data_IF_388327816540
#
_entry.id   IF_388327816540
#
_cell.length_a   1.000
_cell.length_b   1.000
_cell.length_c   1.000
_cell.angle_alpha   90.00
_cell.angle_beta   90.00
_cell.angle_gamma   90.00
#
_symmetry.space_group_name_H-M   'P 1'
#
loop_
_entity.id
_entity.type
_entity.pdbx_description
1 polymer ?
#
# COMPACT_ATOMS: atom_id res chain seq x y z
N UNK A 1 -10.49 -9.61 14.06
CA UNK A 1 -9.53 -8.18 14.08
C UNK A 1 -9.10 -7.78 13.05
N UNK A 2 -8.88 -6.07 13.16
CA UNK A 2 -9.18 -5.80 11.92
C UNK A 2 -7.68 -4.37 11.55
N UNK A 3 -6.87 -4.28 10.76
CA UNK A 3 -6.14 -3.32 10.29
C UNK A 3 -6.92 -2.24 9.30
N UNK A 4 -6.94 -0.99 9.69
CA UNK A 4 -7.38 -0.03 9.02
C UNK A 4 -6.74 1.21 8.36
N UNK A 5 -6.86 1.34 6.91
CA UNK A 5 -5.15 1.66 6.15
C UNK A 5 -5.82 3.17 5.80
N UNK A 6 -5.04 3.78 5.70
CA UNK A 6 -5.28 5.60 5.22
C UNK A 6 -3.66 5.81 4.94
N UNK A 7 -3.69 7.45 4.20
CA UNK A 7 -2.27 7.68 4.11
C UNK A 7 -2.76 9.56 4.87
N UNK A 8 -1.25 9.83 4.85
CA UNK A 8 -1.03 10.96 5.96
C UNK A 8 0.25 11.40 5.50
N UNK A 9 0.17 13.00 5.60
CA UNK A 9 1.52 14.11 5.21
C UNK A 9 1.81 14.73 6.72
N UNK A 10 3.16 14.15 6.98
CA UNK A 10 3.68 14.62 8.53
C UNK A 10 2.52 14.72 9.55
N UNK A 11 2.97 15.17 11.10
CA UNK A 11 2.33 14.94 11.88
C UNK A 11 1.59 15.83 12.32
N UNK A 12 0.61 16.64 12.01
CA UNK A 12 -0.17 18.03 12.39
C UNK A 12 -1.07 17.31 12.97
N UNK A 13 -1.88 16.37 11.77
CA UNK A 13 -3.41 16.18 12.66
C UNK A 13 -3.40 14.83 11.35
N UNK A 14 -4.41 14.01 11.77
CA UNK A 14 -4.58 12.87 11.14
C UNK A 14 -5.79 12.85 9.66
N UNK A 15 -5.10 13.02 8.50
CA UNK A 15 -5.99 13.30 7.65
C UNK A 15 -6.85 12.60 6.71
N UNK A 16 -6.59 10.97 7.23
CA UNK A 16 -7.67 9.74 6.32
C UNK A 16 -7.32 9.60 5.17
N UNK A 17 -6.34 10.39 4.36
CA UNK A 17 -6.19 10.44 3.06
C UNK A 17 -6.52 9.51 2.61
N UNK A 18 -6.61 9.48 0.84
CA UNK A 18 -6.59 8.06 0.31
C UNK A 18 -5.38 7.23 0.24
N UNK A 19 -5.27 5.75 0.91
CA UNK A 19 -4.72 4.89 1.19
C UNK A 19 -3.66 4.93 0.03
N UNK A 20 -2.53 5.09 -0.02
CA UNK A 20 -1.04 5.11 -0.75
C UNK A 20 -0.70 6.21 -1.34
N UNK A 21 -1.27 7.89 -1.59
CA UNK A 21 -1.29 8.75 -2.19
C UNK A 21 -0.22 9.42 -1.91
N UNK A 22 -0.07 9.47 -0.38
CA UNK A 22 1.37 10.06 0.14
C UNK A 22 1.92 9.85 0.00
N UNK A 23 2.81 8.64 0.12
CA UNK A 23 3.59 7.32 0.29
C UNK A 23 3.36 6.18 -0.09
N UNK A 24 3.60 6.11 -1.84
CA UNK A 24 3.27 4.49 -2.10
C UNK A 24 4.08 3.54 -1.87
N UNK A 25 5.30 3.92 -1.70
CA UNK A 25 6.51 3.14 -1.16
C UNK A 25 6.28 2.47 0.24
N UNK A 26 5.60 3.03 1.46
CA UNK A 26 4.98 2.91 2.74
C UNK A 26 4.00 1.53 2.58
N UNK A 27 2.98 2.10 1.38
CA UNK A 27 1.68 1.50 1.59
C UNK A 27 2.17 -0.05 0.77
N UNK A 28 2.76 0.24 -0.42
CA UNK A 28 3.15 -1.50 -0.52
C UNK A 28 4.23 -1.99 0.37
N UNK A 29 4.81 -1.25 1.14
CA UNK A 29 5.41 -2.21 2.40
C UNK A 29 4.00 -2.29 3.37
N UNK A 30 3.52 -2.07 3.55
CA UNK A 30 2.35 -2.77 4.41
C UNK A 30 1.37 -3.84 3.95
N UNK A 31 1.04 -3.61 2.74
CA UNK A 31 0.30 -4.52 1.75
C UNK A 31 0.99 -6.00 1.92
N UNK A 32 1.97 -5.70 1.64
CA UNK A 32 3.36 -7.24 1.34
C UNK A 32 3.58 -7.76 2.84
N UNK A 33 3.81 -7.14 3.34
CA UNK A 33 3.38 -7.74 5.21
C UNK A 33 2.23 -8.31 5.37
N UNK A 34 1.06 -7.92 5.38
CA UNK A 34 -0.17 -8.51 5.53
C UNK A 34 -0.31 -9.44 4.18
N UNK A 35 -0.24 -9.54 3.02
CA UNK A 35 0.04 -10.66 2.09
C UNK A 35 0.96 -11.16 2.35
N UNK A 36 2.18 -11.56 2.76
CA UNK A 36 2.96 -12.61 2.70
C UNK A 36 3.36 -13.35 4.57
N UNK A 37 2.10 -12.92 5.41
CA UNK A 37 1.80 -13.02 6.56
C UNK A 37 0.22 -13.86 6.53
N UNK A 38 -0.42 -13.75 5.31
CA UNK A 38 -1.79 -14.76 5.25
C UNK A 38 -2.71 -13.71 5.90
N UNK A 39 -2.62 -12.46 6.49
CA UNK A 39 -3.59 -11.64 7.08
C UNK A 39 -5.05 -11.74 6.18
N UNK A 40 -6.07 -12.28 6.77
CA UNK A 40 -7.52 -12.46 6.35
C UNK A 40 -7.85 -14.03 6.02
N UNK A 41 -6.64 -14.78 6.12
CA UNK A 41 -7.07 -16.16 5.76
C UNK A 41 -7.90 -16.98 7.38
N UNK A 42 -7.65 -16.44 8.31
CA UNK A 42 -8.78 -16.60 9.60
C UNK A 42 -9.50 -15.53 9.84
N UNK A 43 -10.48 -14.85 8.78
CA UNK A 43 -11.60 -14.05 9.03
C UNK A 43 -11.13 -12.90 9.57
N UNK A 44 -9.95 -12.30 9.49
CA UNK A 44 -9.65 -10.85 9.49
C UNK A 44 -10.10 -10.24 8.32
N UNK A 45 -10.05 -8.90 8.08
CA UNK A 45 -10.14 -7.94 6.96
C UNK A 45 -9.16 -6.60 7.30
N UNK A 46 -9.02 -5.93 6.13
CA UNK A 46 -8.57 -4.85 5.74
C UNK A 46 -9.77 -3.59 5.59
N UNK A 47 -9.86 -2.88 6.78
CA UNK A 47 -10.66 -1.79 6.70
C UNK A 47 -9.45 -0.44 6.17
N UNK A 48 -10.54 0.46 5.36
CA UNK A 48 -10.34 1.58 4.78
C UNK A 48 -10.46 2.46 5.48
N UNK A 49 -10.10 3.53 6.53
CA UNK A 49 -9.86 4.53 7.07
C UNK A 49 -9.75 5.88 6.22
N UNK A 50 -10.66 6.38 5.45
CA UNK A 50 -10.66 7.20 4.57
C UNK A 50 -11.58 8.23 4.49
N UNK A 51 -11.42 9.64 4.52
CA UNK A 51 -12.07 10.48 4.00
C UNK A 51 -12.11 11.30 2.65
N UNK A 52 -13.13 12.23 2.10
CA UNK A 52 -12.95 12.87 1.21
C UNK A 52 -11.53 13.85 1.10
N UNK A 53 -10.76 14.15 -0.30
CA UNK A 53 -10.13 15.01 0.10
C UNK A 53 -10.07 16.38 1.04
N UNK A 54 -11.26 16.96 0.00
CA UNK A 54 -12.43 18.47 0.11
C UNK A 54 -13.14 17.91 -0.19
N UNK A 55 -14.41 18.91 0.13
CA UNK A 55 -16.06 18.63 -0.27
C UNK A 55 -16.10 18.84 -1.67
N UNK A 56 -16.96 17.63 -1.93
CA UNK A 56 -17.59 16.89 -3.45
C UNK A 56 -18.88 17.10 -3.49
N UNK A 57 -19.49 17.16 -4.54
CA UNK A 57 -20.73 17.12 -5.36
C UNK A 57 -20.82 15.72 -4.59
N UNK A 58 -22.32 15.12 -4.13
CA UNK A 58 -23.15 13.78 -4.35
C UNK A 58 -22.99 12.85 -5.71
N UNK A 59 -22.47 11.97 -5.48
CA UNK A 59 -22.61 11.37 -6.19
C UNK A 59 -21.31 11.05 -6.74
N UNK A 60 -20.12 11.89 -6.47
CA UNK A 60 -18.80 11.38 -6.23
C UNK A 60 -17.79 11.60 -5.42
N UNK A 61 -18.51 11.69 -4.02
CA UNK A 61 -18.02 11.94 -3.09
C UNK A 61 -17.17 10.20 -2.42
N UNK A 62 -17.91 9.59 -2.95
CA UNK A 62 -17.28 8.50 -2.26
C UNK A 62 -15.80 7.12 -3.39
N UNK A 63 -15.18 8.38 -4.38
CA UNK A 63 -14.53 8.01 -4.93
C UNK A 63 -12.95 7.74 -4.16
N UNK A 64 -12.47 8.44 -3.10
CA UNK A 64 -12.12 7.88 -2.09
C UNK A 64 -11.90 6.92 -1.53
N UNK A 65 -13.00 6.03 -1.60
CA UNK A 65 -12.94 4.70 -1.34
C UNK A 65 -12.85 3.67 -2.19
N UNK A 66 -13.29 3.85 -3.22
CA UNK A 66 -13.04 3.08 -4.75
C UNK A 66 -11.61 3.32 -4.95
N UNK A 67 -10.61 4.30 -5.02
CA UNK A 67 -9.36 4.62 -5.56
C UNK A 67 -8.29 4.14 -4.47
N UNK A 68 -8.84 4.17 -2.92
CA UNK A 68 -8.13 3.44 -1.86
C UNK A 68 -7.71 1.83 -2.49
N UNK A 69 -8.98 1.49 -2.69
CA UNK A 69 -9.47 -0.05 -2.81
C UNK A 69 -8.72 -0.20 -3.97
N UNK A 70 -8.51 0.75 -5.27
CA UNK A 70 -8.08 -0.11 -6.50
C UNK A 70 -6.41 -0.10 -6.12
N UNK A 71 -5.78 1.24 -5.67
CA UNK A 71 -4.55 0.90 -5.35
C UNK A 71 -3.77 0.16 -4.54
N UNK A 72 -4.93 -0.50 -3.01
CA UNK A 72 -4.53 -1.28 -2.76
C UNK A 72 -4.35 -2.79 -3.29
N UNK A 73 -5.34 -2.94 -4.18
CA UNK A 73 -5.45 -4.34 -5.44
C UNK A 73 -4.24 -4.37 -6.12
N UNK A 74 -3.56 -3.05 -6.62
CA UNK A 74 -2.24 -2.41 -7.59
C UNK A 74 -1.35 -3.06 -6.88
N UNK A 75 -1.02 -2.40 -5.99
CA UNK A 75 0.05 -2.66 -4.50
C UNK A 75 0.33 -4.45 -4.01
N UNK A 76 -0.67 -5.07 -4.16
CA UNK A 76 -1.51 -6.50 -3.59
C UNK A 76 -0.65 -7.22 -5.20
N UNK A 77 -0.72 -7.00 -6.64
CA UNK A 77 -0.63 -7.32 -7.59
C UNK A 77 1.41 -7.45 -7.72
N UNK A 78 1.48 -5.99 -7.44
CA UNK A 78 3.39 -6.05 -6.86
C UNK A 78 3.81 -6.63 -6.28
N UNK A 79 2.95 -6.77 -4.84
CA UNK A 79 3.52 -7.60 -3.79
C UNK A 79 3.94 -9.35 -4.14
N UNK A 80 2.86 -9.50 -4.96
CA UNK A 80 2.71 -10.82 -5.69
C UNK A 80 3.83 -11.50 -6.74
N UNK A 81 4.05 -9.86 -7.47
CA UNK A 81 4.86 -10.33 -8.33
C UNK A 81 6.67 -10.48 -7.98
N UNK A 82 6.96 -9.92 -7.07
CA UNK A 82 8.21 -9.95 -6.16
C UNK A 82 8.73 -11.17 -6.27
N UNK A 83 10.59 -11.37 -6.35
CA UNK A 83 10.78 -12.68 -6.29
C UNK A 83 11.86 -12.11 -5.00
N UNK A 84 11.36 -13.11 -4.11
CA UNK A 84 11.61 -13.22 -2.07
C UNK A 84 12.97 -13.68 -2.69
N UNK A 85 13.31 -14.73 -2.68
CA UNK A 85 14.72 -15.06 -3.52
C UNK A 85 15.74 -14.27 -3.43
N UNK A 86 15.42 -13.38 -4.32
CA UNK A 86 16.12 -12.66 -5.38
C UNK A 86 16.56 -11.85 -4.33
N UNK A 87 15.30 -10.50 -3.47
CA UNK A 87 15.59 -10.12 -2.54
C UNK A 87 16.05 -10.41 -1.29
N UNK A 88 16.20 -12.02 -0.60
CA UNK A 88 16.63 -12.14 0.23
C UNK A 88 18.20 -12.62 -0.09
N UNK A 89 18.86 -13.11 -1.60
CA UNK A 89 20.11 -12.55 -2.21
C UNK A 89 21.00 -11.49 -1.90
N UNK A 90 20.28 -10.24 -2.58
CA UNK A 90 20.30 -8.75 -2.55
C UNK A 90 20.58 -8.74 -0.80
N UNK A 91 19.71 -8.93 0.50
CA UNK A 91 19.98 -8.25 1.51
C UNK A 91 20.93 -9.00 2.12
N UNK A 92 21.37 -10.33 1.66
CA UNK A 92 22.56 -11.54 1.96
C UNK A 92 23.78 -10.44 1.87
N UNK A 93 24.11 -9.99 0.40
CA UNK A 93 25.24 -9.27 -0.04
C UNK A 93 25.08 -8.00 0.44
N UNK A 94 24.09 -7.44 1.22
CA UNK A 94 24.02 -5.88 1.91
C UNK A 94 23.55 -4.44 0.41
N UNK A 95 23.49 -5.77 -0.59
CA UNK A 95 22.95 -4.59 -1.54
C UNK A 95 22.01 -3.74 -2.02
N UNK A 96 21.86 -2.78 -1.31
CA UNK A 96 20.58 -1.86 -0.74
C UNK A 96 19.94 -1.11 -1.97
N UNK A 97 21.18 -1.01 -3.06
CA UNK A 97 20.91 0.03 -3.83
C UNK A 97 20.05 -0.71 -5.04
N UNK A 98 20.31 -1.69 -5.38
CA UNK A 98 20.03 -2.93 -6.00
C UNK A 98 18.39 -3.24 -5.31
N UNK A 99 18.01 -3.60 -4.42
CA UNK A 99 16.83 -3.79 -3.73
C UNK A 99 16.24 -2.48 -3.60
N UNK A 100 16.95 -1.47 -3.49
CA UNK A 100 15.62 -0.32 -3.87
C UNK A 100 15.39 -0.14 -4.88
N UNK A 101 16.16 -0.35 -6.10
CA UNK A 101 15.60 -0.28 -7.42
C UNK A 101 15.04 -1.27 -8.05
N UNK A 102 15.13 -2.39 -7.63
CA UNK A 102 14.13 -3.76 -8.03
C UNK A 102 12.86 -3.31 -7.45
N UNK A 103 12.59 -2.94 -6.51
CA UNK A 103 11.29 -2.52 -5.70
C UNK A 103 10.25 -1.53 -6.61
N UNK A 104 11.35 -0.30 -6.71
CA UNK A 104 10.61 0.85 -7.07
C UNK A 104 10.55 0.81 -8.23
N UNK A 105 11.27 -0.09 -9.54
CA UNK A 105 11.19 -0.50 -11.11
C UNK A 105 9.79 -1.47 -10.90
N UNK A 106 9.21 -2.21 -10.05
CA UNK A 106 8.27 -3.25 -9.80
C UNK A 106 6.81 -1.78 -9.51
N UNK A 107 7.12 -0.77 -9.39
CA UNK A 107 5.95 0.19 -8.92
C UNK A 107 6.08 1.04 -9.80
N UNK A 108 7.14 1.61 -10.93
CA UNK A 108 6.92 2.24 -12.06
C UNK A 108 6.66 1.80 -13.11
N UNK A 109 6.58 0.53 -13.36
CA UNK A 109 6.36 -0.51 -14.82
C UNK A 109 4.59 -0.14 -15.04
N UNK A 110 4.51 0.46 -16.23
CA UNK A 110 3.40 0.93 -17.19
C UNK A 110 2.75 -0.49 -17.18
#
# INVERSE_FOLDING_TARGET
WSVHLNDQNGLKFDQDLTFGAVDPRRALNQVRVLDRHGFGNNGEWVGLDVKVMRTQKEGVDLKHLEYSRKIFLKLLEISRSLDDKYMDELIAARDYEELNYYMINAMLKA
#
